data_IF_659314832648
#
_entry.id   IF_659314832648
#
_cell.length_a   1.000
_cell.length_b   1.000
_cell.length_c   1.000
_cell.angle_alpha   90.00
_cell.angle_beta   90.00
_cell.angle_gamma   90.00
#
_symmetry.space_group_name_H-M   'P 1'
#
loop_
_entity.id
_entity.type
_entity.pdbx_description
1 polymer ?
#
# COMPACT_ATOMS: atom_id res chain seq x y z
N UNK A 1 -21.88 -50.78 29.78
CA UNK A 1 -20.35 -50.43 28.88
C UNK A 1 -20.63 -50.35 28.04
N UNK A 2 -20.81 -48.71 27.55
CA UNK A 2 -21.16 -47.99 25.91
C UNK A 2 -20.28 -47.25 25.74
N UNK A 3 -19.07 -47.52 24.89
CA UNK A 3 -18.13 -47.21 24.39
C UNK A 3 -18.47 -45.60 23.86
N UNK A 4 -18.51 -44.44 24.04
CA UNK A 4 -18.01 -43.58 22.89
C UNK A 4 -17.00 -42.91 22.32
N UNK A 5 -17.21 -43.27 20.98
CA UNK A 5 -16.30 -42.53 20.13
C UNK A 5 -16.58 -41.65 18.68
N UNK A 6 -16.79 -40.56 19.27
CA UNK A 6 -17.21 -40.03 17.73
C UNK A 6 -16.38 -38.60 18.24
N UNK A 7 -15.87 -37.71 17.39
CA UNK A 7 -15.76 -36.35 17.07
C UNK A 7 -14.30 -35.88 17.00
N UNK A 8 -13.25 -36.54 16.28
CA UNK A 8 -11.56 -35.74 16.15
C UNK A 8 -11.90 -35.34 14.49
N UNK A 9 -12.69 -35.83 13.66
CA UNK A 9 -12.22 -35.72 12.28
C UNK A 9 -12.64 -34.43 11.57
N UNK A 10 -13.75 -33.63 12.32
CA UNK A 10 -14.03 -32.28 11.42
C UNK A 10 -13.29 -30.96 12.14
N UNK A 11 -12.36 -30.71 12.65
CA UNK A 11 -11.28 -29.78 12.67
C UNK A 11 -10.23 -29.71 11.76
N UNK A 12 -9.90 -30.82 11.08
CA UNK A 12 -8.87 -31.39 10.09
C UNK A 12 -8.99 -30.10 8.57
N UNK A 13 -10.60 -30.09 8.00
CA UNK A 13 -10.59 -29.82 6.86
C UNK A 13 -10.75 -28.68 7.36
N UNK A 14 -11.13 -27.66 7.72
CA UNK A 14 -11.24 -26.35 7.91
C UNK A 14 -10.15 -25.58 7.41
N UNK A 15 -8.57 -26.08 7.92
CA UNK A 15 -7.36 -25.68 8.26
C UNK A 15 -6.61 -25.88 6.76
N UNK A 16 -7.65 -26.68 5.92
CA UNK A 16 -6.70 -27.68 4.44
C UNK A 16 -7.73 -26.44 3.85
N UNK A 17 -8.76 -26.09 3.92
CA UNK A 17 -9.13 -24.99 2.70
C UNK A 17 -8.88 -23.64 2.69
N UNK A 18 -8.36 -23.30 4.33
CA UNK A 18 -8.13 -21.80 4.35
C UNK A 18 -6.30 -21.67 3.96
N UNK A 19 -6.02 -22.99 3.79
CA UNK A 19 -4.15 -23.15 3.18
C UNK A 19 -4.28 -22.76 1.95
N UNK A 20 -5.28 -23.38 0.74
CA UNK A 20 -5.80 -23.17 -0.46
C UNK A 20 -5.67 -22.00 -0.64
N UNK A 21 -6.75 -21.11 -0.35
CA UNK A 21 -7.09 -19.94 -0.45
C UNK A 21 -6.16 -19.45 -0.44
N UNK A 22 -5.16 -19.61 0.42
CA UNK A 22 -4.00 -18.35 0.33
C UNK A 22 -3.36 -18.47 -0.65
N UNK A 23 -3.19 -20.44 -1.36
CA UNK A 23 -1.96 -20.31 -2.41
C UNK A 23 -2.34 -19.99 -3.64
N UNK A 24 -3.83 -20.03 -3.89
CA UNK A 24 -4.55 -19.74 -5.16
C UNK A 24 -4.51 -18.15 -5.03
N UNK A 25 -4.60 -17.26 -4.28
CA UNK A 25 -4.52 -16.04 -4.20
C UNK A 25 -3.11 -15.20 -4.50
N UNK A 26 -1.91 -16.24 -4.15
CA UNK A 26 -0.59 -16.33 -4.85
C UNK A 26 -0.39 -16.37 -6.10
N UNK A 27 -0.95 -17.50 -7.11
CA UNK A 27 -1.00 -17.75 -8.16
C UNK A 27 -1.50 -16.49 -9.41
N UNK A 28 -2.25 -15.90 -9.18
CA UNK A 28 -2.73 -14.64 -9.73
C UNK A 28 -2.17 -13.39 -9.66
N UNK A 29 -0.93 -13.21 -9.26
CA UNK A 29 -0.11 -12.11 -8.97
C UNK A 29 0.14 -11.75 -10.33
N UNK A 30 -0.54 -10.73 -10.79
CA UNK A 30 -0.13 -9.77 -12.17
C UNK A 30 1.26 -9.60 -12.47
N UNK A 31 1.86 -10.07 -13.41
CA UNK A 31 3.20 -10.11 -14.00
C UNK A 31 3.16 -8.40 -14.66
N UNK A 32 3.49 -7.52 -13.34
CA UNK A 32 3.77 -6.19 -13.65
C UNK A 32 5.46 -6.19 -14.65
N UNK A 33 5.14 -6.01 -15.79
CA UNK A 33 5.82 -5.82 -16.56
C UNK A 33 6.21 -3.98 -16.21
N UNK A 34 8.25 -4.65 -16.17
CA UNK A 34 8.82 -3.27 -15.50
C UNK A 34 8.62 -1.80 -16.40
N UNK A 35 8.24 -0.87 -15.30
CA UNK A 35 7.87 0.17 -16.43
C UNK A 35 9.16 0.64 -16.86
N UNK A 36 9.58 1.40 -17.94
CA UNK A 36 9.78 2.55 -18.36
C UNK A 36 10.31 3.41 -17.08
N UNK A 37 11.56 3.26 -16.38
CA UNK A 37 11.96 4.58 -15.75
C UNK A 37 12.72 5.41 -16.71
N UNK A 38 11.27 6.49 -16.47
CA UNK A 38 11.11 7.99 -16.90
C UNK A 38 12.38 8.66 -16.27
N UNK A 39 13.68 8.85 -16.87
CA UNK A 39 14.69 9.88 -15.90
C UNK A 39 13.93 10.68 -17.00
N UNK A 40 13.73 12.11 -16.39
CA UNK A 40 13.75 13.62 -16.82
C UNK A 40 14.71 14.07 -17.47
N UNK A 41 14.40 14.26 -18.72
CA UNK A 41 15.42 15.10 -19.90
C UNK A 41 16.29 16.49 -19.05
N UNK A 42 17.39 16.13 -18.47
CA UNK A 42 18.56 17.49 -17.93
C UNK A 42 18.31 16.98 -16.51
N UNK A 43 17.83 15.60 -15.54
CA UNK A 43 17.93 15.84 -14.32
C UNK A 43 19.96 15.67 -13.81
N UNK A 44 19.85 15.80 -12.84
CA UNK A 44 21.63 15.36 -12.78
C UNK A 44 21.57 14.03 -12.02
N UNK A 45 22.38 13.22 -12.71
CA UNK A 45 22.41 11.65 -11.91
C UNK A 45 22.68 11.89 -10.78
N UNK A 46 21.90 11.02 -9.93
CA UNK A 46 21.82 10.90 -8.57
C UNK A 46 23.14 10.75 -8.29
N UNK A 47 24.02 11.40 -7.16
CA UNK A 47 25.16 11.13 -6.08
C UNK A 47 24.97 9.65 -5.39
N UNK A 48 26.66 9.35 -5.29
CA UNK A 48 26.13 7.71 -4.58
C UNK A 48 25.11 7.87 -2.92
N UNK A 49 25.74 9.16 -2.44
CA UNK A 49 24.71 9.25 -0.99
C UNK A 49 23.44 9.16 -1.52
N UNK A 50 23.31 10.12 -2.53
CA UNK A 50 21.27 10.21 -3.19
C UNK A 50 21.05 9.02 -3.42
N UNK A 51 21.81 7.95 -3.95
CA UNK A 51 21.36 6.74 -4.62
C UNK A 51 21.08 5.98 -3.40
N UNK A 52 21.81 6.17 -2.51
CA UNK A 52 21.84 5.38 -0.91
C UNK A 52 20.40 5.83 -0.30
N UNK A 53 20.38 7.27 -0.44
CA UNK A 53 18.58 8.10 0.70
C UNK A 53 17.38 7.46 -0.36
N UNK A 54 17.63 7.22 -1.47
CA UNK A 54 16.88 6.80 -2.64
C UNK A 54 16.13 5.69 -1.75
N UNK A 55 17.46 4.30 -2.18
CA UNK A 55 17.35 2.95 -1.53
C UNK A 55 16.81 3.16 -0.11
N UNK A 56 17.05 4.12 0.78
CA UNK A 56 15.70 3.92 2.08
C UNK A 56 14.70 3.98 2.01
N UNK A 57 14.65 5.33 1.37
CA UNK A 57 13.06 5.64 0.93
C UNK A 57 12.17 4.53 0.31
N UNK A 58 12.53 4.32 -0.70
CA UNK A 58 12.13 3.20 -1.20
C UNK A 58 11.70 1.64 -0.49
N UNK A 59 12.62 1.55 0.74
CA UNK A 59 12.70 0.30 1.57
C UNK A 59 11.57 0.90 2.72
N UNK A 60 11.59 1.82 2.99
CA UNK A 60 10.41 2.66 4.16
C UNK A 60 9.13 2.20 3.39
N UNK A 61 8.98 2.46 2.21
CA UNK A 61 7.72 2.88 1.56
C UNK A 61 7.15 1.03 1.38
N UNK A 62 7.86 0.50 0.94
CA UNK A 62 7.75 -1.17 1.32
C UNK A 62 7.38 -1.38 2.40
N UNK A 63 7.72 -0.88 3.64
CA UNK A 63 7.69 -1.19 4.67
C UNK A 63 6.01 -0.77 5.63
N UNK A 64 5.83 0.19 4.99
CA UNK A 64 4.78 1.30 4.91
C UNK A 64 3.59 0.18 4.51
N UNK A 65 3.63 -0.10 2.90
CA UNK A 65 2.54 -0.84 2.43
C UNK A 65 2.22 -2.21 2.96
N UNK A 66 3.42 -3.20 3.52
CA UNK A 66 3.53 -4.50 4.15
C UNK A 66 2.96 -4.15 5.31
N UNK A 67 2.83 -3.31 6.45
CA UNK A 67 2.29 -2.83 7.67
C UNK A 67 0.93 -2.46 7.69
N UNK A 68 0.52 -1.54 6.55
CA UNK A 68 -1.06 -1.38 6.31
C UNK A 68 -1.70 -2.94 5.73
N UNK A 69 -1.02 -3.96 4.83
CA UNK A 69 -1.70 -5.00 4.61
C UNK A 69 -2.24 -6.13 6.03
N UNK A 70 -0.84 -6.12 7.01
CA UNK A 70 -0.61 -6.47 7.80
C UNK A 70 -2.31 -6.32 9.11
N UNK A 71 -2.04 -4.98 8.67
CA UNK A 71 -2.82 -4.03 10.10
C UNK A 71 -1.86 -3.83 11.58
N UNK A 72 -0.51 -3.85 10.79
CA UNK A 72 0.84 -3.19 11.96
C UNK A 72 0.45 -1.71 12.50
N UNK A 73 -0.57 -1.56 12.98
CA UNK A 73 -1.07 -0.02 13.82
C UNK A 73 0.65 0.55 14.36
N UNK A 74 0.85 -0.22 15.05
CA UNK A 74 2.51 0.30 16.21
C UNK A 74 3.33 0.76 14.97
N UNK A 75 3.63 0.04 13.79
CA UNK A 75 4.48 0.25 13.16
C UNK A 75 4.01 1.77 12.73
N UNK A 76 2.46 1.88 11.69
CA UNK A 76 2.41 2.99 11.43
C UNK A 76 2.36 3.92 12.29
N UNK A 77 1.99 3.91 13.14
CA UNK A 77 1.97 5.20 14.36
C UNK A 77 3.33 5.99 14.55
N UNK A 78 4.13 4.56 14.55
CA UNK A 78 5.82 5.58 14.82
C UNK A 78 6.27 6.40 13.20
N UNK A 79 5.43 5.28 12.01
CA UNK A 79 6.23 6.05 10.65
C UNK A 79 5.64 7.24 10.31
N UNK A 80 4.32 7.92 10.90
CA UNK A 80 3.59 8.60 10.16
C UNK A 80 3.88 9.98 10.94
N UNK A 81 4.08 11.18 10.52
CA UNK A 81 3.92 12.56 11.35
C UNK A 81 2.51 12.44 11.87
N UNK A 82 2.61 13.42 13.20
CA UNK A 82 2.00 13.88 14.11
C UNK A 82 0.55 14.45 12.98
N UNK A 83 0.85 14.82 12.15
CA UNK A 83 0.02 16.06 11.49
C UNK A 83 -0.03 15.49 10.18
N UNK A 84 -0.06 14.28 9.78
CA UNK A 84 -0.33 12.92 8.51
C UNK A 84 -1.32 13.75 8.04
N UNK A 85 -1.66 13.67 6.89
CA UNK A 85 -2.67 13.57 6.21
C UNK A 85 -2.90 12.45 4.85
N UNK A 86 -3.69 12.07 4.96
CA UNK A 86 -3.92 11.04 3.35
C UNK A 86 -5.11 11.58 2.89
N UNK A 87 -5.32 12.41 1.93
CA UNK A 87 -5.78 13.06 0.76
C UNK A 87 -6.41 11.99 -0.44
N UNK A 88 -7.86 11.52 -0.11
CA UNK A 88 -8.20 10.65 -1.18
C UNK A 88 -8.69 11.20 -2.38
N UNK A 89 -8.55 11.11 -3.71
CA UNK A 89 -8.54 11.87 -5.02
C UNK A 89 -8.28 13.32 -4.80
N UNK A 90 -7.78 13.68 -5.70
CA UNK A 90 -7.02 15.05 -5.54
C UNK A 90 -8.13 16.30 -5.74
N UNK A 91 -9.55 15.68 -6.39
CA UNK A 91 -10.73 16.22 -7.05
C UNK A 91 -10.41 17.15 -8.32
N UNK A 92 -9.43 16.72 -9.26
CA UNK A 92 -9.26 16.96 -10.56
C UNK A 92 -10.27 16.54 -11.30
N UNK A 93 -11.23 15.62 -11.00
CA UNK A 93 -11.86 14.81 -11.62
C UNK A 93 -13.67 15.91 -11.51
N UNK A 94 -13.84 16.79 -10.17
CA UNK A 94 -15.12 16.89 -9.45
C UNK A 94 -14.64 18.24 -8.90
N UNK A 95 -14.10 18.70 -9.73
CA UNK A 95 -14.18 20.52 -9.16
C UNK A 95 -13.40 20.85 -8.31
N UNK A 96 -12.20 19.94 -7.66
CA UNK A 96 -11.12 20.14 -6.74
C UNK A 96 -11.36 19.45 -5.55
N UNK A 97 -12.59 19.30 -5.05
CA UNK A 97 -12.41 19.00 -3.94
C UNK A 97 -12.37 17.38 -3.88
N UNK A 98 -11.18 17.51 -2.98
CA UNK A 98 -11.51 15.72 -2.39
C UNK A 98 -12.35 14.66 -2.01
N UNK A 99 -12.76 13.39 -2.62
CA UNK A 99 -13.20 12.64 -2.37
C UNK A 99 -13.42 12.44 -0.42
N UNK A 100 -12.27 12.56 -0.01
CA UNK A 100 -12.24 11.97 1.66
C UNK A 100 -10.54 12.69 2.02
N UNK A 101 -10.49 12.85 3.12
CA UNK A 101 -9.11 13.16 3.90
C UNK A 101 -9.45 12.73 4.79
N UNK A 102 -8.63 11.78 5.45
CA UNK A 102 -8.03 10.99 6.66
C UNK A 102 -7.24 11.77 7.42
N UNK A 103 -6.81 12.12 8.49
CA UNK A 103 -5.47 12.12 9.78
C UNK A 103 -5.36 11.09 9.90
N UNK A 104 -3.80 11.07 10.50
CA UNK A 104 -3.65 9.92 11.05
C UNK A 104 -4.25 8.83 12.07
N UNK A 105 -5.15 9.54 12.75
CA UNK A 105 -6.00 8.77 13.60
C UNK A 105 -7.15 8.29 12.85
N UNK A 106 -7.94 8.44 11.48
CA UNK A 106 -8.70 8.22 11.37
C UNK A 106 -8.08 6.85 10.32
N UNK A 107 -6.79 7.37 10.05
CA UNK A 107 -5.87 5.90 9.16
C UNK A 107 -5.72 5.08 9.91
N UNK A 108 -4.92 5.42 11.03
CA UNK A 108 -4.88 4.02 11.67
C UNK A 108 -5.91 3.40 11.92
N UNK A 109 -7.14 3.90 12.58
CA UNK A 109 -8.66 3.16 13.06
C UNK A 109 -9.11 2.65 11.94
N UNK A 110 -8.74 2.86 9.90
CA UNK A 110 -8.89 2.14 9.38
C UNK A 110 -8.17 1.00 9.40
N UNK A 111 -6.67 0.98 9.43
CA UNK A 111 -5.89 -0.36 9.22
C UNK A 111 -5.98 -1.20 10.55
N UNK A 112 -6.53 -0.79 11.55
CA UNK A 112 -6.86 -1.52 12.51
C UNK A 112 -8.13 -2.65 12.76
N UNK A 113 -8.79 -2.19 11.36
CA UNK A 113 -10.25 -3.71 11.23
C UNK A 113 -9.09 -4.72 10.95
N UNK A 114 -9.91 -5.70 11.77
CA UNK A 114 -9.63 -6.96 11.68
C UNK A 114 -10.92 -8.34 10.70
N UNK A 115 -10.29 -8.87 9.65
CA UNK A 115 -9.35 -8.70 9.27
C UNK A 115 -8.90 -6.99 8.30
N UNK A 116 -7.55 -6.69 8.04
CA UNK A 116 -7.11 -5.46 7.16
C UNK A 116 -8.47 -5.73 6.25
N UNK A 117 -8.41 -4.60 5.85
CA UNK A 117 -9.38 -4.54 4.69
C UNK A 117 -8.34 -4.63 2.91
N UNK A 118 -7.56 -4.89 3.47
CA UNK A 118 -6.23 -5.56 2.09
C UNK A 118 -5.99 -6.51 2.62
N UNK A 119 -6.47 -7.51 1.21
CA UNK A 119 -5.58 -9.09 1.00
C UNK A 119 -3.97 -8.75 0.67
N UNK A 120 -3.54 -7.42 -0.27
CA UNK A 120 -2.68 -7.37 -1.13
C UNK A 120 -2.30 -5.64 -0.94
N UNK A 121 -1.09 -5.40 -0.89
CA UNK A 121 -1.11 -3.72 -1.66
C UNK A 121 0.63 -4.27 -1.98
N UNK A 122 1.28 -3.40 -3.54
CA UNK A 122 2.37 -3.56 -3.54
C UNK A 122 2.60 -2.46 -4.63
N UNK A 123 3.90 -1.76 -4.46
CA UNK A 123 4.24 -0.58 -4.63
C UNK A 123 4.66 -0.84 -6.68
N UNK A 124 4.38 -0.02 -7.24
CA UNK A 124 4.55 -0.03 -8.88
C UNK A 124 5.10 0.94 -9.14
N UNK A 125 6.02 1.25 -10.00
CA UNK A 125 6.57 2.32 -10.82
C UNK A 125 6.87 3.36 -10.07
N UNK A 126 7.66 3.41 -8.76
CA UNK A 126 7.58 4.40 -7.70
C UNK A 126 9.07 5.44 -8.14
N UNK A 127 9.07 6.79 -8.53
CA UNK A 127 9.94 7.80 -8.71
C UNK A 127 10.11 8.45 -7.37
N UNK A 128 11.31 8.92 -6.69
CA UNK A 128 11.88 9.29 -5.65
C UNK A 128 12.48 10.84 -5.96
N UNK A 129 12.25 12.13 -6.19
CA UNK A 129 12.76 12.93 -5.60
C UNK A 129 13.27 13.60 -4.39
N UNK A 130 14.78 13.79 -4.30
CA UNK A 130 15.37 14.19 -3.08
C UNK A 130 15.63 15.60 -3.25
N UNK A 131 14.72 16.31 -1.36
CA UNK A 131 15.34 17.83 -1.22
C UNK A 131 15.93 18.12 0.04
N UNK A 132 17.35 17.87 0.21
CA UNK A 132 17.80 17.74 1.56
C UNK A 132 17.39 16.12 2.79
N UNK A 133 16.53 16.55 3.74
CA UNK A 133 15.96 15.64 4.28
C UNK A 133 14.34 15.26 3.91
N UNK A 134 13.84 16.12 2.70
CA UNK A 134 12.39 15.80 2.30
C UNK A 134 13.08 14.29 0.70
N UNK A 135 12.05 14.09 1.02
CA UNK A 135 11.84 13.30 -0.40
C UNK A 135 10.16 13.05 -0.58
N UNK A 136 10.54 13.60 -2.01
CA UNK A 136 8.78 13.43 -2.75
C UNK A 136 8.95 12.03 -3.37
N UNK A 137 7.79 11.04 -3.12
CA UNK A 137 7.82 10.09 -4.17
C UNK A 137 6.52 10.21 -5.30
N UNK A 138 6.28 10.09 -6.30
CA UNK A 138 5.14 9.61 -7.17
C UNK A 138 5.68 8.06 -7.88
N UNK A 139 4.34 7.57 -7.58
CA UNK A 139 4.46 5.84 -8.22
C UNK A 139 3.13 5.93 -8.28
N UNK A 140 3.08 4.77 -8.33
CA UNK A 140 1.37 3.79 -7.83
C UNK A 140 1.42 2.59 -7.52
N UNK A 141 0.51 2.16 -6.71
CA UNK A 141 0.21 0.82 -6.15
C UNK A 141 -0.51 -0.04 -6.56
N UNK A 142 -0.43 -1.17 -6.94
CA UNK A 142 -1.36 -2.13 -6.76
C UNK A 142 -1.91 -2.74 -5.77
N UNK A 143 -3.34 -3.00 -5.82
CA UNK A 143 -4.32 -3.49 -4.53
C UNK A 143 -5.11 -4.51 -4.54
N UNK A 144 -5.64 -5.51 -4.07
CA UNK A 144 -6.51 -6.12 -3.82
C UNK A 144 -7.08 -5.93 -2.72
N UNK A 145 -8.66 -5.16 -2.65
CA UNK A 145 -9.31 -5.18 -1.26
C UNK A 145 -9.88 -6.84 -0.68
N UNK A 146 -10.20 -6.63 0.47
CA UNK A 146 -10.92 -7.93 0.94
C UNK A 146 -12.35 -7.77 0.37
N UNK A 147 -13.03 -8.44 0.35
CA UNK A 147 -14.81 -8.10 0.61
C UNK A 147 -15.78 -7.71 1.46
N UNK A 148 -14.46 -7.51 2.55
CA UNK A 148 -15.04 -6.61 3.83
C UNK A 148 -15.25 -5.20 3.61
N UNK A 149 -14.43 -5.01 2.57
CA UNK A 149 -14.01 -3.48 2.56
C UNK A 149 -15.19 -2.70 1.86
N UNK A 150 -14.75 -1.55 1.80
CA UNK A 150 -16.34 -0.90 1.49
C UNK A 150 -16.35 -0.74 -0.17
N UNK A 151 -15.28 -1.09 -0.55
CA UNK A 151 -15.21 -1.17 -2.17
C UNK A 151 -14.49 -2.67 -2.85
N UNK A 152 -15.66 -3.92 -2.37
CA UNK A 152 -15.09 -4.82 -2.69
C UNK A 152 -15.16 -5.39 -4.10
N UNK A 153 -13.97 -5.79 -4.81
CA UNK A 153 -14.02 -6.04 -6.11
C UNK A 153 -13.02 -7.40 -5.88
N UNK A 154 -12.82 -8.53 -6.94
CA UNK A 154 -12.41 -9.68 -7.49
C UNK A 154 -11.09 -8.74 -8.19
N UNK A 155 -11.14 -8.04 -9.03
CA UNK A 155 -9.93 -7.60 -9.52
C UNK A 155 -9.02 -6.72 -8.79
N UNK A 156 -7.36 -6.51 -9.27
CA UNK A 156 -6.94 -5.67 -8.70
C UNK A 156 -6.63 -3.92 -8.96
N UNK A 157 -6.47 -3.31 -8.20
CA UNK A 157 -7.00 -2.01 -8.53
C UNK A 157 -5.66 -1.24 -8.55
N UNK A 158 -5.56 -0.49 -9.52
CA UNK A 158 -3.97 0.36 -9.57
C UNK A 158 -4.46 1.87 -8.76
N UNK A 159 -3.62 2.28 -8.23
CA UNK A 159 -4.36 3.80 -7.49
C UNK A 159 -2.50 4.49 -7.82
N UNK A 160 -2.45 5.58 -8.57
CA UNK A 160 -1.24 6.86 -8.39
C UNK A 160 -1.58 7.50 -7.34
N UNK A 161 -0.12 7.74 -6.99
CA UNK A 161 -0.15 8.27 -5.49
C UNK A 161 1.20 9.77 -5.69
N UNK A 162 1.10 10.45 -4.38
CA UNK A 162 2.22 11.59 -4.58
C UNK A 162 2.38 11.48 -3.03
N UNK A 163 3.58 11.56 -2.41
CA UNK A 163 3.58 10.97 -0.81
C UNK A 163 5.21 11.97 -0.53
N UNK A 164 4.82 12.70 0.50
CA UNK A 164 5.92 13.04 0.69
C UNK A 164 6.45 12.82 2.32
N UNK A 165 7.78 12.65 2.64
CA UNK A 165 8.73 12.07 3.65
C UNK A 165 9.64 13.18 3.76
N UNK A 166 9.82 13.17 5.63
CA UNK A 166 11.04 13.80 6.20
C UNK A 166 11.50 13.17 7.14
N UNK A 167 12.96 13.03 6.57
CA UNK A 167 13.98 12.52 7.24
C UNK A 167 13.95 13.20 9.19
N UNK A 168 13.89 12.76 10.36
CA UNK A 168 13.54 13.15 11.18
C UNK A 168 14.44 12.48 12.81
N UNK A 169 15.28 12.60 12.80
CA UNK A 169 16.36 12.51 14.11
C UNK A 169 17.18 10.66 13.05
N UNK A 170 17.38 10.59 12.23
CA UNK A 170 17.95 9.81 11.26
C UNK A 170 16.99 8.83 10.66
N UNK A 171 15.23 9.06 11.45
CA UNK A 171 14.07 8.11 10.44
C UNK A 171 13.08 8.53 9.73
N UNK A 172 12.95 8.28 8.74
CA UNK A 172 11.98 8.68 8.05
C UNK A 172 10.83 8.63 8.16
N UNK A 173 10.12 9.74 8.12
CA UNK A 173 8.45 10.29 8.46
C UNK A 173 7.69 10.23 7.45
N UNK A 174 6.53 10.01 7.28
CA UNK A 174 5.56 10.39 6.09
C UNK A 174 4.89 11.46 6.84
N UNK A 175 4.85 12.37 5.95
CA UNK A 175 3.66 14.05 6.04
C UNK A 175 2.89 13.52 5.12
N UNK A 176 2.82 13.16 3.93
CA UNK A 176 1.43 13.57 3.34
C UNK A 176 1.59 12.36 2.25
N UNK A 177 0.21 12.12 2.06
CA UNK A 177 -0.29 11.02 1.24
C UNK A 177 -1.49 11.31 0.11
N UNK A 178 -1.50 11.66 -1.29
CA UNK A 178 -2.46 11.87 -1.85
C UNK A 178 -2.50 10.96 -3.33
N UNK A 179 -3.50 10.81 -3.51
CA UNK A 179 -4.00 9.75 -4.38
C UNK A 179 -4.35 10.44 -5.98
N UNK A 180 -3.82 10.54 -6.51
CA UNK A 180 -3.88 11.29 -7.85
C UNK A 180 -4.33 11.16 -8.44
N UNK A 181 -4.75 9.48 -9.06
CA UNK A 181 -5.17 9.25 -10.15
C UNK A 181 -6.11 7.82 -9.60
N UNK A 182 -7.13 6.84 -9.41
CA UNK A 182 -7.91 6.24 -9.55
C UNK A 182 -8.83 5.64 -8.57
N UNK A 183 -9.32 4.60 -8.25
CA UNK A 183 -8.97 3.05 -8.64
C UNK A 183 -9.10 2.81 -10.35
N UNK A 184 -8.36 2.11 -10.84
CA UNK A 184 -8.65 1.92 -12.06
C UNK A 184 -8.03 0.03 -12.01
N UNK A 185 -9.24 -0.37 -12.86
CA UNK A 185 -8.72 -1.72 -13.02
C UNK A 185 -7.83 -2.53 -13.86
N UNK A 186 -7.44 -3.34 -13.67
CA UNK A 186 -6.08 -4.07 -13.77
C UNK A 186 -6.40 -3.68 -15.54
N UNK A 187 -7.17 -4.16 -16.07
CA UNK A 187 -7.83 -4.86 -17.23
C UNK A 187 -7.97 -3.17 -18.12
N UNK A 188 -8.33 -2.30 -17.61
CA UNK A 188 -8.40 -1.01 -18.21
C UNK A 188 -6.99 -0.21 -18.08
N UNK A 189 -6.20 -0.27 -17.34
CA UNK A 189 -4.59 0.11 -17.05
C UNK A 189 -4.20 -0.32 -18.34
N UNK A 190 -4.35 -1.22 -19.05
CA UNK A 190 -3.07 -1.46 -20.19
C UNK A 190 -3.29 -0.92 -21.59
N UNK A 191 -4.35 0.01 -21.55
CA UNK A 191 -5.14 1.42 -22.79
C UNK A 191 -4.67 1.97 -22.37
#
# INVERSE_FOLDING_TARGET
MRVYITNVFLLALVAAASAQQVADDAVHRPKTAAAPTLVPIGAPVPSDADRAKIAEVLAFEKQMEAAVVRGDVKFLDRALSPDFLFTHGDGWVDGGAPLKVDTKATWLEYVAKQPSPYIYRELDHVQVELHGDIALTIGRYLYLPRPNSPHPTTNHLYVWFERVYQKQNGEWKHLSHRTTKGPIREDDAAN
#
